data_IF_824638269339
#
_entry.id   IF_824638269339
#
_cell.length_a   1.000
_cell.length_b   1.000
_cell.length_c   1.000
_cell.angle_alpha   90.00
_cell.angle_beta   90.00
_cell.angle_gamma   90.00
#
_symmetry.space_group_name_H-M   'P 1'
#
loop_
_entity.id
_entity.type
_entity.pdbx_description
1 polymer ?
#
# COMPACT_ATOMS: atom_id res chain seq x y z
N UNK A 1 18.35 2.59 10.42
CA UNK A 1 16.88 2.09 10.74
C UNK A 1 17.17 0.31 10.43
N UNK A 2 18.30 -0.07 10.61
CA UNK A 2 18.48 -1.43 10.62
C UNK A 2 17.53 -2.73 11.26
N UNK A 3 16.41 -2.09 12.04
CA UNK A 3 15.42 -3.22 12.90
C UNK A 3 13.94 -2.85 12.37
N UNK A 4 13.96 -2.29 11.05
CA UNK A 4 12.29 -2.24 10.45
C UNK A 4 12.92 -3.10 9.08
N UNK A 5 11.19 -3.34 9.21
CA UNK A 5 11.14 -4.67 8.04
C UNK A 5 11.42 -4.22 6.49
N UNK A 6 11.93 -3.31 6.34
CA UNK A 6 12.73 -2.78 4.56
C UNK A 6 11.29 -2.66 3.22
N UNK A 7 9.98 -2.51 3.92
CA UNK A 7 8.92 -2.21 3.09
C UNK A 7 9.28 -1.25 2.97
N UNK A 8 8.55 -1.11 1.62
CA UNK A 8 8.64 0.70 0.80
C UNK A 8 7.50 0.45 0.64
N UNK A 9 6.29 1.38 1.29
CA UNK A 9 4.60 1.43 0.92
C UNK A 9 4.45 3.02 0.56
N UNK A 10 3.54 3.15 -0.62
CA UNK A 10 3.01 4.02 -0.98
C UNK A 10 1.70 4.56 -0.08
N UNK A 11 2.30 4.90 1.02
CA UNK A 11 1.26 5.76 2.04
C UNK A 11 1.06 5.07 3.60
N UNK A 12 0.11 5.65 4.38
CA UNK A 12 -0.06 5.05 5.61
C UNK A 12 -1.42 4.11 5.71
N UNK A 13 -0.98 2.86 7.02
CA UNK A 13 -2.59 2.13 7.54
C UNK A 13 -3.43 2.77 7.39
N UNK A 14 -3.62 4.03 8.46
CA UNK A 14 -4.98 5.11 7.95
C UNK A 14 -5.16 4.98 6.39
N UNK A 15 -6.72 4.69 6.78
CA UNK A 15 -7.21 5.09 5.09
C UNK A 15 -7.26 6.47 4.41
N UNK A 16 -7.07 7.00 3.49
CA UNK A 16 -6.84 8.36 3.08
C UNK A 16 -7.71 9.63 3.63
N UNK A 17 -9.02 9.06 3.50
CA UNK A 17 -10.55 10.06 4.17
C UNK A 17 -9.97 10.34 5.73
N UNK A 18 -9.66 9.41 6.73
CA UNK A 18 -8.93 9.52 8.05
C UNK A 18 -7.79 10.45 8.39
N UNK A 19 -7.29 10.11 6.77
CA UNK A 19 -5.67 10.89 6.99
C UNK A 19 -6.18 12.45 7.02
N UNK A 20 -7.15 12.98 6.52
CA UNK A 20 -7.94 13.90 6.29
C UNK A 20 -8.71 14.97 7.52
N UNK A 21 -9.42 14.12 8.23
CA UNK A 21 -9.95 13.95 9.28
C UNK A 21 -9.21 14.23 10.14
N UNK A 22 -8.30 13.31 10.36
CA UNK A 22 -7.05 14.16 11.65
C UNK A 22 -6.43 15.30 11.01
N UNK A 23 -5.81 15.81 10.21
CA UNK A 23 -5.06 16.39 9.56
C UNK A 23 -5.82 18.04 9.18
N UNK A 24 -7.09 17.73 8.77
CA UNK A 24 -7.63 18.62 7.98
C UNK A 24 -7.20 18.13 6.50
N UNK A 25 -8.55 19.00 5.60
CA UNK A 25 -8.40 18.55 4.24
C UNK A 25 -6.88 18.92 3.16
N UNK A 26 -6.19 20.19 3.48
CA UNK A 26 -5.23 20.73 2.81
C UNK A 26 -3.95 19.59 3.50
N UNK A 27 -3.43 19.86 4.96
CA UNK A 27 -2.90 18.88 5.24
C UNK A 27 -2.38 17.43 4.92
N UNK A 28 -3.98 16.86 5.10
CA UNK A 28 -4.46 15.63 5.03
C UNK A 28 -4.01 15.17 3.17
N UNK A 29 -4.12 16.25 2.51
CA UNK A 29 -4.27 15.69 0.96
C UNK A 29 -2.90 15.56 0.77
N UNK A 30 -1.95 16.74 1.13
CA UNK A 30 -0.82 16.78 1.03
C UNK A 30 0.04 15.91 1.65
N UNK A 31 -0.45 15.01 2.41
CA UNK A 31 0.02 14.09 3.40
C UNK A 31 -0.25 12.97 2.64
N UNK A 32 -1.39 12.43 1.81
CA UNK A 32 -1.52 11.58 1.11
C UNK A 32 -0.56 11.41 -0.23
N UNK A 33 -0.87 12.53 -0.82
CA UNK A 33 0.38 12.56 -1.80
C UNK A 33 1.20 12.24 -1.96
N UNK A 34 1.93 13.12 -0.71
CA UNK A 34 3.67 13.19 -0.85
C UNK A 34 4.05 11.55 -0.33
N UNK A 35 3.78 10.80 0.42
CA UNK A 35 3.48 9.65 1.20
C UNK A 35 3.02 8.52 -0.38
N UNK A 36 2.14 8.91 -1.25
CA UNK A 36 2.00 8.24 -2.10
C UNK A 36 3.15 7.84 -3.41
N UNK A 37 3.99 8.97 -3.66
CA UNK A 37 5.26 9.77 -4.13
C UNK A 37 6.45 8.88 -3.83
N UNK A 38 5.94 8.28 -2.24
CA UNK A 38 7.26 8.09 -1.18
C UNK A 38 8.26 6.49 -1.91
N UNK A 39 7.12 5.41 -3.19
CA UNK A 39 8.39 4.53 -3.23
C UNK A 39 9.44 5.09 -4.53
N UNK A 40 8.67 5.74 -5.38
CA UNK A 40 9.33 6.03 -6.72
C UNK A 40 10.45 7.31 -5.99
N UNK A 41 10.32 7.55 -4.70
CA UNK A 41 11.74 8.99 -4.79
C UNK A 41 12.96 7.83 -3.86
N UNK A 42 11.95 6.45 -3.31
CA UNK A 42 13.53 5.56 -2.70
C UNK A 42 13.86 5.07 -3.44
N UNK A 43 13.50 4.33 -4.73
CA UNK A 43 13.81 3.71 -5.58
C UNK A 43 14.83 4.59 -6.76
N UNK A 44 14.56 5.98 -7.03
CA UNK A 44 15.19 6.62 -7.72
C UNK A 44 16.44 7.21 -7.02
N UNK A 45 16.28 7.17 -5.68
CA UNK A 45 17.57 7.21 -4.74
C UNK A 45 18.55 6.08 -4.57
N UNK A 46 17.79 5.16 -4.63
CA UNK A 46 18.59 3.81 -4.53
C UNK A 46 19.48 3.89 -5.91
N UNK A 47 18.68 3.65 -7.40
CA UNK A 47 19.31 4.26 -8.35
C UNK A 47 20.33 5.28 -8.55
N UNK A 48 20.42 6.25 -7.90
CA UNK A 48 20.90 7.69 -8.19
C UNK A 48 21.84 7.58 -7.62
N UNK A 49 22.35 6.17 -6.53
CA UNK A 49 23.21 6.77 -5.16
C UNK A 49 24.12 5.14 -5.28
N UNK A 50 23.25 4.26 -6.43
CA UNK A 50 23.92 3.20 -6.71
C UNK A 50 24.17 1.86 -5.35
N UNK A 51 23.30 1.99 -4.23
CA UNK A 51 22.77 1.59 -3.28
C UNK A 51 22.86 0.04 -3.49
N UNK A 52 23.96 -0.98 -2.93
CA UNK A 52 23.47 -2.04 -2.78
C UNK A 52 22.71 -2.50 -1.94
N UNK A 53 21.69 -2.81 -2.28
CA UNK A 53 20.38 -3.45 -0.67
C UNK A 53 19.27 -3.83 -1.09
N UNK A 54 19.44 -5.13 -1.92
CA UNK A 54 18.83 -6.15 -2.95
C UNK A 54 16.95 -5.12 -3.53
N UNK A 55 16.83 -4.28 -3.56
CA UNK A 55 15.91 -3.26 -3.80
C UNK A 55 15.22 -4.51 -5.27
N UNK A 56 13.61 -4.46 -4.17
CA UNK A 56 12.46 -5.06 -5.33
C UNK A 56 11.40 -4.17 -5.57
N UNK A 57 10.74 -4.16 -6.72
CA UNK A 57 9.48 -3.42 -7.22
C UNK A 57 8.38 -4.90 -7.42
N UNK A 58 8.29 -5.41 -6.26
CA UNK A 58 7.38 -6.22 -6.74
C UNK A 58 5.84 -5.95 -6.48
N UNK A 59 5.49 -4.40 -5.35
CA UNK A 59 4.64 -4.20 -5.38
C UNK A 59 4.17 -4.82 -3.64
N UNK A 60 2.55 -4.93 -2.86
CA UNK A 60 2.35 -5.44 -1.48
C UNK A 60 1.21 -5.92 -1.98
N UNK A 61 0.81 -6.88 -0.71
CA UNK A 61 -0.13 -7.38 -0.56
C UNK A 61 -0.75 -7.42 0.44
N UNK A 62 -2.01 -6.46 1.33
CA UNK A 62 -2.51 -6.18 2.01
C UNK A 62 -3.73 -7.74 1.98
N UNK A 63 -4.06 -8.39 2.79
CA UNK A 63 -4.28 -9.33 3.10
C UNK A 63 -5.30 -9.46 4.42
N UNK A 64 -6.62 -9.85 3.80
CA UNK A 64 -8.07 -9.96 4.58
C UNK A 64 -8.18 -11.16 5.79
N UNK A 65 -7.60 -11.54 6.73
CA UNK A 65 -7.57 -12.60 7.64
C UNK A 65 -8.83 -12.56 8.11
N UNK A 66 -9.79 -11.56 7.47
CA UNK A 66 -11.62 -11.95 8.47
C UNK A 66 -12.29 -11.15 7.41
N UNK A 67 -13.72 -10.99 7.77
CA UNK A 67 -14.80 -10.32 6.91
C UNK A 67 -14.57 -9.17 7.26
N UNK A 68 -13.84 -8.06 8.01
CA UNK A 68 -14.45 -7.37 8.37
C UNK A 68 -12.98 -6.60 7.81
N UNK A 69 -11.92 -7.04 7.90
CA UNK A 69 -10.16 -6.78 6.59
C UNK A 69 -10.88 -6.55 5.75
N UNK A 70 -12.11 -7.63 5.40
CA UNK A 70 -11.79 -7.26 3.84
C UNK A 70 -12.86 -6.35 3.81
N UNK A 71 -13.82 -6.15 3.90
CA UNK A 71 -14.63 -4.45 3.91
C UNK A 71 -13.61 -3.42 4.15
N UNK A 72 -13.00 -3.44 5.41
CA UNK A 72 -11.55 -2.38 5.38
C UNK A 72 -10.42 -1.59 4.17
N UNK A 73 -10.72 -3.28 3.49
CA UNK A 73 -9.80 -3.60 2.14
C UNK A 73 -10.28 -3.06 1.02
N UNK A 74 -11.93 -3.07 0.88
CA UNK A 74 -12.57 -2.41 -0.03
C UNK A 74 -12.92 -1.09 0.01
N UNK A 75 -12.68 -0.70 1.01
CA UNK A 75 -12.98 1.20 1.47
C UNK A 75 -11.87 1.96 1.09
N UNK A 76 -10.24 1.25 1.39
CA UNK A 76 -8.99 1.58 0.82
C UNK A 76 -9.06 1.46 -0.07
N UNK A 77 -9.30 0.80 -0.90
CA UNK A 77 -9.36 0.13 -2.65
C UNK A 77 -10.35 1.68 -3.31
N UNK A 78 -11.79 1.89 -3.16
CA UNK A 78 -12.15 2.71 -3.32
C UNK A 78 -11.60 4.48 -2.85
N UNK A 79 -10.87 4.69 -1.91
CA UNK A 79 -10.17 5.66 -1.33
C UNK A 79 -9.34 6.11 -2.39
N UNK A 80 -8.51 5.26 -2.74
CA UNK A 80 -6.92 5.36 -3.67
C UNK A 80 -7.42 5.22 -5.20
N UNK A 81 -8.29 3.82 -5.52
CA UNK A 81 -8.68 4.26 -6.69
C UNK A 81 -9.24 5.91 -7.15
N UNK A 82 -9.98 6.75 -6.57
CA UNK A 82 -10.64 8.13 -6.34
C UNK A 82 -8.96 8.78 -6.42
N UNK A 83 -8.04 8.55 -6.15
CA UNK A 83 -6.87 9.02 -6.13
C UNK A 83 -5.67 8.93 -7.30
N UNK A 84 -6.82 7.66 -8.06
CA UNK A 84 -5.62 7.53 -9.42
C UNK A 84 -4.43 6.17 -8.70
N UNK A 85 -4.59 5.59 -7.74
CA UNK A 85 -3.41 4.95 -7.25
C UNK A 85 -3.81 3.61 -8.16
N UNK A 86 -2.59 2.76 -8.48
CA UNK A 86 -2.53 1.35 -9.10
C UNK A 86 -2.86 0.20 -8.09
N UNK A 87 -4.44 0.42 -7.45
CA UNK A 87 -4.38 -0.59 -6.49
C UNK A 87 -5.42 -1.48 -7.32
N UNK A 88 -5.69 -2.78 -6.89
CA UNK A 88 -6.35 -3.93 -7.55
C UNK A 88 -7.10 -4.84 -6.15
N UNK A 89 -8.08 -4.94 -6.42
CA UNK A 89 -8.90 -5.61 -5.41
C UNK A 89 -8.65 -7.32 -5.68
N UNK A 90 -8.05 -8.33 -5.30
CA UNK A 90 -7.57 -9.46 -5.29
C UNK A 90 -8.60 -10.73 -4.72
N UNK A 91 -9.68 -11.44 -5.27
CA UNK A 91 -10.12 -12.18 -4.37
C UNK A 91 -9.84 -13.61 -3.61
N UNK A 92 -10.60 -14.11 -2.78
CA UNK A 92 -9.94 -14.94 -2.30
C UNK A 92 -9.04 -16.15 -2.75
N UNK A 93 -9.47 -16.39 -4.03
CA UNK A 93 -8.48 -17.35 -4.89
C UNK A 93 -7.42 -17.18 -5.65
N UNK A 94 -7.32 -15.39 -5.99
CA UNK A 94 -6.53 -15.04 -6.38
C UNK A 94 -5.14 -14.41 -5.13
N UNK A 95 -5.59 -14.01 -4.36
CA UNK A 95 -4.76 -14.14 -2.91
C UNK A 95 -4.16 -15.46 -2.67
N UNK A 96 -5.21 -16.47 -2.49
CA UNK A 96 -4.39 -17.44 -2.61
C UNK A 96 -3.52 -18.61 -3.49
N UNK A 97 -3.95 -18.07 -4.71
CA UNK A 97 -2.25 -18.05 -5.79
C UNK A 97 -0.78 -17.62 -5.38
N UNK A 98 -0.97 -16.16 -4.82
CA UNK A 98 0.17 -15.40 -4.66
C UNK A 98 0.76 -15.42 -3.32
N UNK A 99 0.50 -16.00 -2.38
CA UNK A 99 0.53 -16.04 -1.27
C UNK A 99 0.48 -17.24 -0.68
N UNK A 100 0.01 -18.51 -1.41
CA UNK A 100 0.51 -19.79 -0.79
C UNK A 100 -1.21 -20.49 0.27
N UNK A 101 -1.67 -19.17 0.82
CA UNK A 101 -2.59 -19.83 1.81
C UNK A 101 -4.11 -19.23 1.32
N UNK A 102 -5.19 -20.50 1.61
CA UNK A 102 -6.35 -20.14 1.60
C UNK A 102 -7.16 -19.38 2.81
N UNK A 103 -6.20 -18.85 3.99
CA UNK A 103 -7.04 -18.19 5.19
C UNK A 103 -7.01 -16.61 4.63
N UNK A 104 -7.02 -16.53 3.24
CA UNK A 104 -7.43 -14.75 3.41
C UNK A 104 -8.87 -15.18 2.62
N UNK A 105 -9.85 -13.92 2.74
CA UNK A 105 -11.06 -13.52 2.15
C UNK A 105 -10.66 -12.68 0.69
N UNK A 106 -9.51 -12.50 0.71
CA UNK A 106 -8.99 -11.68 -0.22
C UNK A 106 -7.76 -10.49 0.03
N UNK A 107 -7.35 -10.08 -0.92
CA UNK A 107 -6.23 -8.67 -0.58
C UNK A 107 -6.59 -7.47 -1.68
N UNK A 108 -5.56 -6.84 -1.13
CA UNK A 108 -5.50 -5.33 -1.73
C UNK A 108 -4.46 -5.43 -1.90
N UNK A 109 -3.94 -5.43 -3.56
CA UNK A 109 -3.06 -5.42 -4.10
C UNK A 109 -2.33 -3.98 -4.65
N UNK A 110 -0.74 -3.57 -4.23
CA UNK A 110 -0.70 -2.22 -5.00
C UNK A 110 0.71 -2.50 -5.37
N UNK A 111 0.65 -2.27 -6.61
CA UNK A 111 1.96 -2.26 -7.51
C UNK A 111 3.14 -2.03 -7.45
N UNK A 112 3.34 -0.59 -6.38
CA UNK A 112 4.45 0.51 -6.45
C UNK A 112 4.91 0.57 -5.27
#
# INVERSE_FOLDING_TARGET
>A
SGRNVGLVNAGLWKPPEQVLETLGQAMGERMNTMLAQGPATVFELIERHQITCEATQSGTLHCAHNARGWRDLQNRHRQQVARDAPVTLLSAAQAAQRTGSTSFHGALWDER
#
